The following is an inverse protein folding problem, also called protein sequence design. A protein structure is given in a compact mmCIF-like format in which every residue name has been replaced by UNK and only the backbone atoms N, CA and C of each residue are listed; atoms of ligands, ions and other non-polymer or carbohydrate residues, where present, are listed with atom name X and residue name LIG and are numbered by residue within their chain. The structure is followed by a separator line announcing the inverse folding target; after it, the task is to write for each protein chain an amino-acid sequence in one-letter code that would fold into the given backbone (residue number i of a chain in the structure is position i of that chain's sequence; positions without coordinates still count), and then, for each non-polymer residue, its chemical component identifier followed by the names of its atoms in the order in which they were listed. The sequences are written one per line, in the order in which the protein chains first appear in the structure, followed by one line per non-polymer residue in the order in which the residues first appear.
data_IF_063182601548
#
_entry.id   IF_063182601548
#
_cell.length_a   1.000
_cell.length_b   1.000
_cell.length_c   1.000
_cell.angle_alpha   90.00
_cell.angle_beta   90.00
_cell.angle_gamma   90.00
#
_symmetry.space_group_name_H-M   'P 1'
#
loop_
_entity.id
_entity.type
_entity.pdbx_description
1 polymer ?
#
# COMPACT_ATOMS: atom_id res chain seq x y z
N UNK A 1 -4.89 -23.05 67.79
CA UNK A 1 -4.34 -22.16 67.40
C UNK A 1 -5.25 -22.36 65.61
N UNK A 2 -5.62 -21.24 64.77
CA UNK A 2 -6.22 -21.54 64.14
C UNK A 2 -5.26 -21.44 62.96
N UNK A 3 -5.01 -22.59 62.29
CA UNK A 3 -4.00 -22.19 60.74
C UNK A 3 -4.56 -21.13 59.71
N UNK A 4 -3.91 -19.93 59.61
CA UNK A 4 -4.62 -19.28 58.14
C UNK A 4 -3.43 -19.58 57.37
N UNK A 5 -4.07 -20.59 56.63
CA UNK A 5 -3.97 -20.42 55.12
C UNK A 5 -3.76 -19.02 54.31
N UNK A 6 -2.41 -18.65 54.19
CA UNK A 6 -2.59 -17.43 53.40
C UNK A 6 -3.23 -18.64 51.80
N UNK A 7 -4.08 -17.81 51.37
CA UNK A 7 -4.28 -18.49 50.00
C UNK A 7 -3.01 -17.02 49.20
N UNK A 8 -2.06 -17.23 48.70
CA UNK A 8 -1.38 -17.00 47.73
C UNK A 8 -2.28 -16.42 46.57
N UNK A 9 -2.98 -15.00 47.02
CA UNK A 9 -3.99 -14.28 46.17
C UNK A 9 -3.38 -14.28 44.65
N UNK A 10 -4.32 -14.85 43.78
CA UNK A 10 -3.94 -14.83 42.55
C UNK A 10 -4.13 -13.25 42.09
N UNK A 11 -2.52 -13.37 41.92
CA UNK A 11 -2.35 -12.07 41.23
C UNK A 11 -2.60 -11.47 39.83
N UNK A 12 -2.70 -12.71 39.33
CA UNK A 12 -3.17 -12.49 37.47
C UNK A 12 -4.43 -11.44 37.34
N UNK A 13 -5.79 -12.20 37.96
CA UNK A 13 -7.15 -12.30 38.91
C UNK A 13 -6.95 -10.17 39.05
N UNK A 14 -5.97 -10.46 40.03
CA UNK A 14 -6.31 -8.39 40.84
C UNK A 14 -5.53 -7.61 39.98
N UNK A 15 -5.05 -7.98 39.10
CA UNK A 15 -4.09 -6.60 38.45
C UNK A 15 -5.18 -5.55 37.87
N UNK A 16 -5.06 -4.40 37.89
CA UNK A 16 -5.61 -3.16 37.64
C UNK A 16 -6.25 -3.15 36.76
N UNK A 17 -7.80 -2.15 36.20
CA UNK A 17 -7.67 -2.52 34.74
C UNK A 17 -7.00 -2.02 33.64
N UNK A 18 -6.53 -0.59 33.66
CA UNK A 18 -5.35 -0.19 32.72
C UNK A 18 -4.69 -1.26 32.35
N UNK A 19 -3.78 -1.99 33.15
CA UNK A 19 -3.04 -2.91 33.21
C UNK A 19 -3.41 -4.14 32.40
N UNK A 20 -4.26 -4.49 32.37
CA UNK A 20 -5.52 -5.45 31.80
C UNK A 20 -5.17 -5.35 30.20
N UNK A 21 -5.73 -3.76 30.24
CA UNK A 21 -5.84 -3.40 28.96
C UNK A 21 -4.70 -3.56 27.99
N UNK A 22 -3.53 -2.88 28.18
CA UNK A 22 -2.78 -2.58 28.14
C UNK A 22 -1.42 -4.58 27.61
N UNK A 23 -1.84 -4.98 28.20
CA UNK A 23 -1.50 -6.75 28.35
C UNK A 23 -2.69 -7.25 27.06
N UNK A 24 -3.85 -6.89 27.30
CA UNK A 24 -5.08 -7.52 25.88
C UNK A 24 -4.58 -6.72 25.19
N UNK A 25 -4.11 -5.58 24.66
CA UNK A 25 -3.51 -5.10 23.21
C UNK A 25 -2.67 -5.75 22.54
N UNK A 26 -1.84 -6.05 23.17
CA UNK A 26 -0.70 -6.60 23.03
C UNK A 26 -0.54 -8.24 22.35
N UNK A 27 -2.32 -8.70 22.75
CA UNK A 27 -2.33 -10.37 22.39
C UNK A 27 -3.02 -10.36 20.85
N UNK A 28 -2.56 -11.05 20.34
CA UNK A 28 -3.20 -12.06 19.07
C UNK A 28 -5.07 -11.73 19.82
N UNK A 29 -5.58 -11.67 18.73
CA UNK A 29 -7.44 -11.54 19.26
C UNK A 29 -8.38 -12.75 20.21
N UNK A 30 -7.77 -13.84 19.21
CA UNK A 30 -7.72 -14.85 19.75
C UNK A 30 -7.23 -15.45 21.30
N UNK A 31 -6.22 -15.17 21.76
CA UNK A 31 -5.46 -15.17 22.81
C UNK A 31 -6.15 -14.17 24.23
N UNK A 32 -6.64 -13.16 23.67
CA UNK A 32 -7.60 -12.13 24.43
C UNK A 32 -8.30 -11.95 24.65
N UNK A 33 -9.42 -13.43 23.77
CA UNK A 33 -10.75 -13.58 23.73
C UNK A 33 -10.70 -15.47 25.19
N UNK A 34 -9.29 -15.68 24.71
CA UNK A 34 -9.09 -16.93 25.85
C UNK A 34 -8.91 -16.62 27.00
N UNK A 35 -8.53 -15.63 27.38
CA UNK A 35 -8.04 -14.49 28.78
C UNK A 35 -9.50 -14.75 29.39
N UNK A 36 -10.65 -14.47 29.09
CA UNK A 36 -12.19 -14.65 29.50
C UNK A 36 -12.10 -15.72 30.35
N UNK A 37 -11.44 -16.80 30.32
CA UNK A 37 -11.83 -17.62 31.33
C UNK A 37 -10.56 -17.59 32.60
N UNK A 38 -10.01 -16.58 33.00
CA UNK A 38 -9.56 -16.48 33.37
C UNK A 38 -10.06 -15.74 34.98
N UNK A 39 -10.83 -14.59 34.52
CA UNK A 39 -12.26 -14.19 35.38
C UNK A 39 -12.86 -13.60 34.97
N UNK A 40 -14.21 -12.94 35.38
CA UNK A 40 -15.04 -12.07 35.10
C UNK A 40 -14.10 -10.73 34.56
N UNK A 41 -13.06 -10.58 35.27
CA UNK A 41 -12.23 -9.22 35.22
C UNK A 41 -11.74 -9.01 33.59
N UNK A 42 -10.83 -9.75 33.15
CA UNK A 42 -10.25 -10.43 32.32
C UNK A 42 -11.42 -10.17 30.93
N UNK A 43 -12.55 -11.33 31.17
CA UNK A 43 -13.91 -11.66 30.46
C UNK A 43 -14.31 -10.09 30.12
N UNK A 44 -14.44 -8.98 31.16
CA UNK A 44 -15.05 -7.85 30.73
C UNK A 44 -13.92 -6.88 30.26
N UNK A 45 -13.21 -7.04 30.44
CA UNK A 45 -11.73 -5.97 29.65
C UNK A 45 -11.56 -6.67 27.95
N UNK A 46 -11.39 -8.36 27.93
CA UNK A 46 -11.19 -8.04 26.49
C UNK A 46 -12.28 -7.26 25.63
N UNK A 47 -13.66 -7.39 25.89
CA UNK A 47 -14.55 -6.72 25.04
C UNK A 47 -14.92 -5.28 24.71
N UNK A 48 -13.43 -4.59 25.38
CA UNK A 48 -13.26 -3.31 25.15
C UNK A 48 -12.28 -3.02 24.89
N UNK A 49 -11.76 -3.94 24.31
CA UNK A 49 -9.78 -3.53 23.56
C UNK A 49 -10.52 -2.67 22.19
N UNK A 50 -9.74 -1.86 21.97
CA UNK A 50 -9.85 -0.74 20.67
C UNK A 50 -8.83 -0.99 19.60
N UNK A 51 -8.30 -2.49 19.53
CA UNK A 51 -7.57 -2.48 17.95
C UNK A 51 -8.46 -3.93 18.02
N UNK A 52 -8.97 -4.70 17.04
CA UNK A 52 -9.81 -5.96 16.11
C UNK A 52 -8.57 -6.50 15.02
N UNK A 53 -7.54 -6.87 15.60
CA UNK A 53 -6.89 -7.81 14.16
C UNK A 53 -7.12 -9.30 14.08
N UNK A 54 -7.56 -9.79 12.86
CA UNK A 54 -8.00 -11.36 12.57
C UNK A 54 -6.64 -11.22 11.26
N UNK A 55 -6.09 -12.43 11.67
CA UNK A 55 -5.75 -12.63 10.80
C UNK A 55 -5.61 -14.64 10.78
N UNK A 56 -5.07 -15.42 9.91
CA UNK A 56 -5.04 -16.62 9.28
C UNK A 56 -4.74 -17.35 10.69
N UNK A 57 -4.17 -17.19 11.96
CA UNK A 57 -4.28 -17.80 13.34
C UNK A 57 -5.42 -17.92 14.02
N UNK A 58 -6.48 -16.97 13.36
CA UNK A 58 -7.67 -16.81 13.78
C UNK A 58 -8.68 -17.88 13.12
N UNK A 59 -8.40 -18.58 11.89
CA UNK A 59 -8.49 -19.59 11.17
C UNK A 59 -8.80 -20.91 11.15
N UNK A 60 -7.50 -21.11 12.20
CA UNK A 60 -6.40 -22.32 12.32
C UNK A 60 -6.91 -22.65 13.57
N UNK A 61 -7.26 -23.95 13.66
CA UNK A 61 -7.20 -24.72 15.29
C UNK A 61 -6.21 -25.64 15.23
N UNK A 62 -5.85 -25.07 16.45
CA UNK A 62 -4.25 -26.60 16.67
C UNK A 62 -5.08 -27.63 16.99
N UNK A 63 -4.72 -28.69 16.72
CA UNK A 63 -5.55 -29.74 16.67
C UNK A 63 -4.94 -30.39 18.45
N UNK A 64 -5.13 -31.09 19.25
CA UNK A 64 -4.80 -31.76 20.35
C UNK A 64 -3.49 -32.30 20.24
N UNK A 65 -2.49 -31.79 21.13
CA UNK A 65 -1.01 -32.54 20.73
C UNK A 65 -0.37 -34.21 21.43
N UNK A 66 -1.71 -34.49 21.63
CA UNK A 66 -1.70 -36.16 21.97
C UNK A 66 -1.93 -37.15 20.69
N UNK A 67 -1.43 -36.59 19.53
CA UNK A 67 -1.56 -37.65 17.96
C UNK A 67 -0.42 -36.57 16.99
N UNK A 68 0.46 -37.29 16.74
CA UNK A 68 1.39 -36.77 15.95
C UNK A 68 1.23 -36.76 14.74
N UNK A 69 0.14 -37.13 14.07
CA UNK A 69 -0.29 -37.33 12.75
C UNK A 69 -1.39 -36.42 12.05
N UNK A 70 -1.82 -34.94 12.87
CA UNK A 70 -2.74 -34.63 12.40
C UNK A 70 -2.25 -33.37 11.20
N UNK A 71 -2.16 -33.09 10.44
CA UNK A 71 -2.67 -32.24 9.47
C UNK A 71 -3.29 -31.50 9.61
N UNK A 72 -2.86 -30.17 9.33
CA UNK A 72 -3.43 -28.99 10.29
C UNK A 72 -4.84 -28.72 9.27
N UNK A 73 -5.62 -29.18 10.39
CA UNK A 73 -7.54 -28.85 10.17
C UNK A 73 -7.73 -27.59 9.51
N UNK A 74 -7.98 -27.22 8.22
CA UNK A 74 -8.54 -25.70 8.48
C UNK A 74 -10.26 -25.74 8.51
N UNK A 75 -10.32 -24.55 9.35
CA UNK A 75 -11.53 -24.27 9.54
C UNK A 75 -12.87 -24.11 8.64
N UNK A 76 -13.68 -24.83 8.59
CA UNK A 76 -14.20 -24.69 7.66
C UNK A 76 -14.22 -22.96 7.05
N UNK A 77 -14.27 -22.62 5.65
CA UNK A 77 -14.27 -20.88 5.33
C UNK A 77 -15.80 -20.72 5.68
N UNK A 78 -17.21 -21.48 5.57
CA UNK A 78 -18.05 -21.07 6.10
C UNK A 78 -18.50 -20.23 7.45
N UNK A 79 -17.51 -20.64 8.17
CA UNK A 79 -17.83 -20.39 9.81
C UNK A 79 -16.93 -19.81 10.17
N UNK A 80 -15.79 -18.76 9.67
CA UNK A 80 -14.64 -17.85 10.07
C UNK A 80 -15.52 -16.62 9.59
N UNK A 81 -16.21 -15.95 8.91
CA UNK A 81 -16.79 -14.45 8.72
C UNK A 81 -17.85 -14.48 9.71
N UNK A 82 -18.80 -15.67 10.09
CA UNK A 82 -19.79 -15.81 11.09
C UNK A 82 -19.09 -15.88 12.72
N UNK A 83 -17.70 -15.97 12.93
CA UNK A 83 -17.20 -16.34 13.83
C UNK A 83 -16.60 -15.11 14.08
N UNK A 84 -16.27 -14.65 13.40
CA UNK A 84 -15.79 -12.81 13.64
C UNK A 84 -16.81 -12.02 13.87
N UNK A 85 -17.76 -12.19 13.08
CA UNK A 85 -18.90 -11.16 13.31
C UNK A 85 -19.62 -11.71 14.77
N UNK A 86 -19.55 -12.68 15.45
CA UNK A 86 -20.23 -13.07 16.85
C UNK A 86 -18.88 -12.18 18.01
N UNK A 87 -17.86 -11.91 17.67
CA UNK A 87 -16.57 -11.54 18.21
C UNK A 87 -17.08 -10.34 18.16
N UNK A 88 -17.58 -9.32 17.18
CA UNK A 88 -18.00 -8.08 16.91
C UNK A 88 -19.48 -7.94 17.88
N UNK A 89 -20.09 -8.66 17.82
CA UNK A 89 -21.41 -8.61 18.51
C UNK A 89 -21.17 -9.06 20.41
N UNK A 90 -20.42 -9.22 20.42
CA UNK A 90 -19.91 -9.72 21.83
C UNK A 90 -19.04 -8.59 22.41
N UNK A 91 -18.16 -7.84 21.58
CA UNK A 91 -17.14 -6.45 22.35
C UNK A 91 -18.16 -5.11 22.23
N UNK A 92 -17.85 -4.52 23.01
CA UNK A 92 -18.93 -3.25 23.34
C UNK A 92 -18.08 -2.02 23.85
N UNK A 93 -16.89 -1.98 23.89
CA UNK A 93 -16.14 -0.86 23.10
C UNK A 93 -15.84 0.18 22.49
N UNK A 94 -15.58 1.22 21.87
CA UNK A 94 -15.29 1.87 21.05
C UNK A 94 -13.76 0.77 19.83
N UNK A 95 -14.26 0.56 18.80
CA UNK A 95 -13.06 -0.24 17.71
C UNK A 95 -12.48 1.20 16.81
N UNK A 96 -11.35 1.18 17.19
CA UNK A 96 -10.28 2.78 16.73
C UNK A 96 -9.95 1.82 15.32
N UNK A 97 -8.87 0.73 15.08
CA UNK A 97 -8.30 0.24 14.43
C UNK A 97 -9.20 -1.62 14.15
N UNK A 98 -9.96 -2.00 12.83
CA UNK A 98 -10.35 -3.07 12.17
C UNK A 98 -9.39 -3.04 11.13
N UNK A 99 -8.64 -4.58 11.67
CA UNK A 99 -8.10 -5.48 10.05
C UNK A 99 -8.76 -6.61 9.71
N UNK A 100 -9.01 -7.30 8.66
CA UNK A 100 -9.17 -8.28 8.91
C UNK A 100 -8.38 -8.80 7.73
N UNK A 101 -7.51 -9.38 8.36
CA UNK A 101 -6.72 -10.05 6.81
C UNK A 101 -5.69 -11.56 7.21
N UNK A 102 -6.79 -12.29 6.18
CA UNK A 102 -6.79 -13.57 6.14
C UNK A 102 -6.48 -14.10 4.68
N UNK A 103 -5.38 -14.47 4.51
CA UNK A 103 -4.88 -15.34 3.67
C UNK A 103 -4.92 -16.68 2.68
N UNK A 104 -5.17 -17.35 3.65
CA UNK A 104 -6.08 -19.02 3.47
C UNK A 104 -7.57 -18.60 3.06
N UNK A 105 -8.37 -17.51 3.07
CA UNK A 105 -9.62 -17.93 2.77
C UNK A 105 -9.76 -16.99 1.72
N UNK A 106 -10.87 -17.60 0.67
CA UNK A 106 -11.03 -15.90 -0.47
C UNK A 106 -12.21 -15.37 -0.42
N UNK A 107 -12.74 -14.78 -0.05
CA UNK A 107 -13.61 -13.65 0.49
C UNK A 107 -13.92 -13.02 -1.11
N UNK A 108 -15.80 -13.66 -1.57
CA UNK A 108 -16.16 -13.32 -2.53
C UNK A 108 -17.73 -13.23 -2.20
N UNK A 109 -18.33 -13.70 -3.57
CA UNK A 109 -19.63 -13.36 -3.47
C UNK A 109 -20.74 -14.35 -2.69
N UNK A 110 -20.06 -15.84 -2.23
CA UNK A 110 -20.40 -16.22 -1.29
C UNK A 110 -20.72 -16.06 -0.03
N UNK A 111 -19.87 -14.88 0.45
CA UNK A 111 -19.23 -14.48 1.74
C UNK A 111 -19.93 -13.01 1.60
N UNK A 112 -20.76 -12.42 0.96
CA UNK A 112 -21.22 -11.10 0.96
C UNK A 112 -21.93 -11.32 1.79
N UNK A 113 -23.25 -11.43 2.38
CA UNK A 113 -24.17 -11.01 3.80
C UNK A 113 -23.42 -11.28 4.81
N UNK A 114 -22.00 -11.91 5.27
CA UNK A 114 -21.20 -11.86 6.60
C UNK A 114 -20.19 -10.80 6.54
N UNK A 115 -20.09 -10.28 4.88
CA UNK A 115 -19.36 -8.78 5.15
C UNK A 115 -20.21 -7.89 5.31
N UNK A 116 -20.91 -7.98 4.73
CA UNK A 116 -22.21 -6.81 4.94
C UNK A 116 -22.68 -6.35 6.51
N UNK A 117 -23.00 -7.63 7.07
CA UNK A 117 -22.91 -7.63 8.52
C UNK A 117 -21.75 -6.81 8.83
N UNK A 118 -20.20 -7.23 9.06
CA UNK A 118 -19.34 -7.23 9.45
C UNK A 118 -19.09 -5.25 9.51
N UNK A 119 -19.19 -4.74 8.23
CA UNK A 119 -19.21 -3.46 7.73
C UNK A 119 -20.40 -2.73 8.10
N UNK A 120 -21.79 -3.37 8.41
CA UNK A 120 -23.09 -2.40 8.86
C UNK A 120 -22.21 -2.32 10.64
N UNK A 121 -21.45 -3.31 11.05
CA UNK A 121 -21.80 -3.34 12.67
C UNK A 121 -20.35 -2.47 13.05
N UNK A 122 -19.55 -2.42 11.91
CA UNK A 122 -18.42 -1.38 12.31
C UNK A 122 -18.73 0.11 12.31
N UNK A 123 -19.81 0.48 11.34
CA UNK A 123 -20.65 1.52 10.69
C UNK A 123 -21.91 1.86 11.74
N UNK A 124 -21.91 1.36 12.56
CA UNK A 124 -23.33 1.92 13.25
C UNK A 124 -22.83 2.74 14.25
N UNK A 125 -23.33 3.42 15.77
CA UNK A 125 -22.82 4.16 16.80
C UNK A 125 -21.92 4.13 17.34
N UNK A 126 -20.72 3.36 17.11
CA UNK A 126 -19.49 2.97 17.02
C UNK A 126 -18.19 3.44 16.29
N UNK A 127 -18.46 3.46 14.99
CA UNK A 127 -18.15 3.87 13.82
C UNK A 127 -17.34 5.36 13.92
N UNK A 128 -18.10 6.00 15.11
CA UNK A 128 -17.58 7.63 15.16
C UNK A 128 -15.73 7.60 15.67
N UNK A 129 -15.24 6.15 16.43
CA UNK A 129 -13.75 6.15 16.77
C UNK A 129 -13.11 4.85 15.57
N UNK A 130 -13.80 4.98 14.98
CA UNK A 130 -12.92 4.03 14.23
C UNK A 130 -12.07 4.65 12.88
N UNK A 131 -10.56 4.53 13.09
CA UNK A 131 -10.10 5.40 12.02
C UNK A 131 -8.85 4.70 11.43
N UNK A 132 -8.98 3.06 11.75
CA UNK A 132 -7.96 2.87 10.80
C UNK A 132 -8.76 1.01 10.04
N UNK A 133 -9.00 0.50 9.05
CA UNK A 133 -9.86 -0.36 8.31
C UNK A 133 -8.62 -0.53 7.21
N UNK A 134 -8.28 -2.28 7.97
CA UNK A 134 -8.16 -2.93 6.46
C UNK A 134 -8.77 -4.36 5.98
N UNK A 135 -8.95 -4.61 5.22
CA UNK A 135 -9.87 -5.51 4.81
C UNK A 135 -8.92 -5.74 3.23
N UNK A 136 -8.30 -7.16 3.54
CA UNK A 136 -7.42 -7.96 2.44
C UNK A 136 -7.55 -9.58 2.66
N UNK A 137 -8.12 -9.66 1.37
CA UNK A 137 -8.25 -11.16 0.95
C UNK A 137 -7.48 -11.34 -0.24
N UNK A 138 -7.34 -12.72 -0.54
CA UNK A 138 -6.32 -13.35 -1.41
C UNK A 138 -7.45 -13.27 -2.59
N UNK A 139 -6.30 -13.22 -3.65
CA UNK A 139 -7.05 -13.06 -5.27
C UNK A 139 -7.52 -14.89 -5.00
N UNK A 140 -8.61 -14.79 -6.34
CA UNK A 140 -8.48 -14.07 -7.10
C UNK A 140 -10.39 -13.55 -7.07
N UNK A 141 -10.94 -13.91 -5.86
CA UNK A 141 -12.39 -13.77 -5.72
C UNK A 141 -12.61 -12.08 -5.30
N UNK A 142 -13.55 -12.18 -6.03
CA UNK A 142 -13.93 -9.90 -5.67
C UNK A 142 -15.26 -10.21 -4.70
N UNK A 143 -15.39 -9.58 -3.20
CA UNK A 143 -16.81 -9.11 -3.45
C UNK A 143 -17.30 -7.22 -3.28
N UNK A 144 -18.36 -7.27 -3.05
CA UNK A 144 -19.19 -5.81 -3.26
C UNK A 144 -18.68 -5.21 -1.86
N UNK A 145 -17.96 -4.02 -1.77
CA UNK A 145 -17.84 -3.19 -0.16
C UNK A 145 -19.22 -2.60 0.03
N UNK A 146 -19.68 -2.63 0.95
CA UNK A 146 -21.02 -1.99 1.73
C UNK A 146 -20.98 -1.09 1.84
N UNK A 147 -21.88 0.11 1.66
CA UNK A 147 -21.96 1.45 1.55
C UNK A 147 -21.36 2.06 3.16
N UNK A 148 -21.94 1.30 3.87
CA UNK A 148 -21.79 1.53 5.37
C UNK A 148 -20.61 2.03 5.75
N UNK A 149 -19.71 1.81 5.04
CA UNK A 149 -18.51 1.95 5.82
C UNK A 149 -17.99 3.71 5.14
N UNK A 150 -18.67 4.15 4.47
CA UNK A 150 -18.53 5.74 3.59
C UNK A 150 -18.77 6.71 4.89
N UNK A 151 -19.98 5.56 5.98
CA UNK A 151 -20.42 6.94 6.91
C UNK A 151 -19.18 7.11 8.05
N UNK A 152 -18.49 5.94 8.17
CA UNK A 152 -17.05 6.26 9.09
C UNK A 152 -15.81 7.39 8.38
N UNK A 153 -16.57 8.63 8.96
CA UNK A 153 -15.73 9.98 8.63
C UNK A 153 -14.29 10.07 9.30
N UNK A 154 -14.35 9.29 10.10
CA UNK A 154 -13.30 9.60 11.17
C UNK A 154 -11.74 8.44 10.55
N UNK A 155 -12.03 8.02 9.62
CA UNK A 155 -11.19 7.08 8.98
C UNK A 155 -10.22 7.65 8.61
N UNK A 156 -8.46 7.50 8.74
CA UNK A 156 -7.27 7.96 8.77
C UNK A 156 -6.73 7.24 7.61
N UNK A 157 -6.91 5.70 8.08
CA UNK A 157 -6.14 4.79 7.15
C UNK A 157 -7.04 3.35 6.54
N UNK A 158 -7.02 3.45 5.22
CA UNK A 158 -8.09 2.23 4.52
C UNK A 158 -7.24 1.72 3.68
N UNK A 159 -7.19 0.81 4.14
CA UNK A 159 -6.36 -0.97 3.21
C UNK A 159 -7.63 -1.49 2.74
N UNK A 160 -7.48 -1.57 1.25
CA UNK A 160 -8.46 -2.57 0.88
C UNK A 160 -7.94 -3.51 -0.51
N UNK A 161 -8.23 -4.51 -0.38
CA UNK A 161 -7.82 -5.68 -1.67
C UNK A 161 -9.33 -6.58 -2.40
N UNK A 162 -9.18 -6.58 -3.38
CA UNK A 162 -9.89 -7.80 -4.12
C UNK A 162 -11.43 -7.54 -3.23
N UNK A 163 -12.03 -6.04 -3.45
CA UNK A 163 -13.03 -5.47 -3.65
C UNK A 163 -13.55 -4.80 -4.82
N UNK A 164 -15.05 -4.59 -4.86
CA UNK A 164 -15.73 -3.62 -5.70
C UNK A 164 -15.98 -1.97 -4.99
N UNK A 165 -15.54 -1.04 -5.16
CA UNK A 165 -15.49 0.09 -4.60
C UNK A 165 -16.77 1.09 -5.22
N UNK A 166 -17.90 0.91 -4.70
CA UNK A 166 -19.01 1.39 -5.49
C UNK A 166 -19.55 2.48 -3.94
N UNK A 167 -19.07 4.13 -4.59
CA UNK A 167 -19.22 5.25 -3.67
C UNK A 167 -20.80 5.67 -3.63
N UNK A 168 -21.49 5.79 -2.91
CA UNK A 168 -22.68 6.06 -2.60
C UNK A 168 -22.83 7.92 -2.88
N UNK A 169 -24.40 8.33 -3.40
CA UNK A 169 -24.08 9.74 -3.80
C UNK A 169 -24.40 9.94 -2.97
N UNK A 170 -24.37 10.23 -1.32
CA UNK A 170 -24.35 10.75 -0.09
C UNK A 170 -23.33 11.09 0.29
N UNK A 171 -21.78 10.36 -0.07
CA UNK A 171 -20.60 10.33 0.04
C UNK A 171 -19.93 11.62 0.17
N UNK A 172 -19.99 12.16 1.18
CA UNK A 172 -19.42 13.70 1.84
C UNK A 172 -18.12 13.45 1.96
N UNK A 173 -17.44 12.45 1.88
CA UNK A 173 -15.86 12.00 1.76
C UNK A 173 -15.12 11.94 3.24
N UNK A 174 -14.01 11.75 3.09
CA UNK A 174 -13.07 10.93 3.92
C UNK A 174 -12.54 11.72 4.57
N UNK A 175 -12.68 13.21 5.39
CA UNK A 175 -11.94 14.36 5.60
C UNK A 175 -10.79 14.37 6.51
N UNK A 176 -10.37 12.96 7.23
CA UNK A 176 -9.46 12.65 7.85
C UNK A 176 -8.69 11.53 7.22
N UNK A 177 -8.63 10.68 5.78
CA UNK A 177 -8.01 9.89 5.83
C UNK A 177 -6.61 10.58 4.95
N UNK A 178 -5.21 10.09 5.84
CA UNK A 178 -4.48 10.74 5.38
C UNK A 178 -3.60 9.35 4.53
N UNK A 179 -3.85 8.13 4.58
CA UNK A 179 -2.95 6.70 3.74
C UNK A 179 -4.49 6.00 3.19
N UNK A 180 -4.28 6.06 1.72
CA UNK A 180 -5.25 5.33 0.95
C UNK A 180 -3.93 4.08 0.14
N UNK A 181 -4.98 2.49 0.27
CA UNK A 181 -4.17 2.13 0.04
C UNK A 181 -5.14 0.63 -0.71
N UNK A 182 -5.14 0.39 -2.46
CA UNK A 182 -5.72 -0.50 -2.74
C UNK A 182 -5.10 -1.17 -3.67
N UNK A 183 -5.50 -2.56 -3.92
CA UNK A 183 -5.03 -3.09 -4.63
C UNK A 183 -5.58 -4.68 -4.83
N UNK A 184 -6.05 -4.01 -6.64
CA UNK A 184 -7.23 -5.41 -7.17
C UNK A 184 -8.61 -4.71 -6.43
N UNK A 185 -8.52 -3.89 -6.53
CA UNK A 185 -9.61 -2.72 -6.00
C UNK A 185 -10.44 -2.79 -7.61
N UNK A 186 -11.72 -2.97 -7.91
CA UNK A 186 -12.97 -2.40 -9.11
C UNK A 186 -13.08 -0.50 -8.58
N UNK A 187 -12.09 -0.02 -9.25
CA UNK A 187 -12.48 1.34 -9.22
C UNK A 187 -13.73 1.86 -9.87
N UNK A 188 -14.68 2.90 -9.40
CA UNK A 188 -15.68 3.60 -10.08
C UNK A 188 -14.39 4.73 -11.17
N UNK A 189 -15.18 4.77 -12.39
CA UNK A 189 -14.51 5.62 -14.03
C UNK A 189 -13.58 7.36 -13.28
N UNK A 190 -14.64 7.87 -12.60
CA UNK A 190 -14.71 9.28 -11.61
C UNK A 190 -13.51 9.09 -10.26
N UNK A 191 -13.06 7.81 -10.26
CA UNK A 191 -12.05 7.98 -8.97
C UNK A 191 -10.99 9.16 -8.43
N UNK A 192 -10.31 9.08 -9.72
CA UNK A 192 -9.39 9.84 -9.69
C UNK A 192 -10.03 11.62 -9.29
N UNK A 193 -10.93 12.02 -10.23
CA UNK A 193 -11.38 13.18 -10.61
C UNK A 193 -12.58 13.58 -9.37
N UNK A 194 -13.01 12.52 -8.75
CA UNK A 194 -14.31 12.84 -7.75
C UNK A 194 -14.01 12.02 -6.06
N UNK A 195 -13.48 10.81 -6.47
CA UNK A 195 -12.99 10.45 -4.93
C UNK A 195 -12.19 10.97 -4.03
N UNK A 196 -11.49 10.90 -4.66
CA UNK A 196 -9.96 11.77 -4.36
C UNK A 196 -9.85 13.18 -3.78
N UNK A 197 -11.10 13.71 -4.49
CA UNK A 197 -11.01 15.64 -4.20
C UNK A 197 -11.99 15.56 -3.17
N UNK A 198 -12.96 14.15 -2.66
CA UNK A 198 -13.35 14.09 -0.82
C UNK A 198 -12.26 13.61 0.07
N UNK A 199 -10.97 13.43 -0.11
CA UNK A 199 -10.20 13.04 0.75
C UNK A 199 -8.62 14.35 1.08
N UNK A 200 -9.42 15.17 1.43
CA UNK A 200 -8.52 16.41 1.23
C UNK A 200 -6.82 16.76 1.59
N UNK A 201 -6.98 15.67 2.99
CA UNK A 201 -5.57 15.64 4.01
C UNK A 201 -5.20 14.31 3.47
N UNK A 202 -5.20 13.64 1.85
CA UNK A 202 -4.51 12.69 2.00
C UNK A 202 -3.01 12.98 2.01
N UNK A 203 -1.72 11.91 2.58
CA UNK A 203 -0.66 11.42 2.12
C UNK A 203 -0.11 10.65 1.52
N UNK A 204 -0.71 9.83 1.43
CA UNK A 204 0.06 8.65 0.79
C UNK A 204 -1.52 7.47 -0.04
N UNK A 205 -0.92 7.31 -1.69
CA UNK A 205 -2.09 7.03 -2.17
C UNK A 205 -1.34 5.84 -2.87
N UNK A 206 -1.77 4.61 -2.71
CA UNK A 206 -1.26 3.44 -3.18
C UNK A 206 -2.08 2.44 -4.11
N UNK A 207 -2.43 2.57 -5.14
CA UNK A 207 -2.88 1.90 -6.17
C UNK A 207 -2.07 0.65 -6.87
N UNK A 208 -2.81 -0.25 -6.80
CA UNK A 208 -2.21 -1.46 -7.96
C UNK A 208 -3.16 -2.44 -8.31
N UNK A 209 -3.10 -2.74 -9.15
CA UNK A 209 -3.73 -3.57 -9.92
C UNK A 209 -5.31 -3.62 -10.45
N UNK A 210 -5.57 -1.91 -10.12
CA UNK A 210 -7.22 -1.92 -9.87
C UNK A 210 -7.61 -1.43 -11.37
N UNK A 211 -8.79 -2.99 -11.78
CA UNK A 211 -9.61 -2.32 -12.51
C UNK A 211 -10.43 -1.18 -12.57
N UNK A 212 -10.82 -0.56 -13.89
CA UNK A 212 -11.29 0.46 -14.26
C UNK A 212 -10.64 1.52 -13.62
N UNK A 213 -9.21 1.71 -13.81
CA UNK A 213 -8.57 2.73 -13.76
C UNK A 213 -8.59 3.80 -15.48
N UNK A 214 -8.55 4.49 -15.27
CA UNK A 214 -8.60 5.59 -16.55
C UNK A 214 -7.18 5.38 -17.33
N UNK A 215 -6.70 5.15 -18.85
CA UNK A 215 -5.84 5.58 -19.41
C UNK A 215 -4.99 6.63 -19.05
N UNK A 216 -5.45 7.90 -18.45
CA UNK A 216 -5.09 9.38 -18.47
C UNK A 216 -5.45 9.57 -17.14
N UNK A 217 -4.37 9.38 -16.26
CA UNK A 217 -4.52 9.71 -14.89
C UNK A 217 -4.41 10.71 -13.98
N UNK A 218 -5.47 11.54 -13.39
CA UNK A 218 -4.68 13.25 -13.47
C UNK A 218 -4.71 13.14 -11.70
N UNK A 219 -3.83 13.88 -10.85
CA UNK A 219 -3.55 13.26 -9.87
C UNK A 219 -4.05 14.93 -9.04
N UNK A 220 -4.77 15.04 -8.44
CA UNK A 220 -5.14 16.63 -7.81
C UNK A 220 -5.55 16.38 -6.36
N UNK A 221 -4.03 16.58 -5.26
CA UNK A 221 -4.06 16.09 -3.73
C UNK A 221 -3.20 16.62 -3.58
N UNK A 222 -3.33 18.09 -2.98
CA UNK A 222 -2.80 19.14 -2.22
C UNK A 222 -1.81 18.79 -1.18
N UNK A 223 -2.25 18.02 -0.25
CA UNK A 223 -0.99 17.04 0.98
C UNK A 223 -0.43 15.97 0.44
N UNK A 224 -0.57 15.46 -0.99
CA UNK A 224 0.03 13.88 -0.89
C UNK A 224 1.68 14.22 -1.30
N UNK A 225 2.33 12.91 -0.35
CA UNK A 225 3.58 13.09 0.63
C UNK A 225 4.34 11.75 -0.39
N UNK A 226 3.59 10.80 -1.09
CA UNK A 226 3.48 9.29 -1.33
C UNK A 226 3.10 9.09 -2.83
N UNK A 227 2.99 8.72 -3.66
CA UNK A 227 1.91 8.50 -4.28
C UNK A 227 2.88 7.00 -5.21
N UNK A 228 2.25 5.71 -4.53
CA UNK A 228 2.35 4.24 -5.44
C UNK A 228 1.55 4.01 -6.62
N UNK A 229 1.88 3.90 -7.96
CA UNK A 229 0.64 3.41 -8.77
C UNK A 229 1.59 1.93 -9.45
N UNK A 230 0.65 1.12 -9.64
CA UNK A 230 0.78 -0.03 -10.27
C UNK A 230 0.24 -0.13 -11.43
N UNK A 231 0.28 -0.61 -12.65
CA UNK A 231 -1.30 -0.68 -13.59
C UNK A 231 -1.06 -1.01 -15.22
N UNK A 232 -2.24 -0.86 -15.78
CA UNK A 232 -2.20 -0.13 -17.35
C UNK A 232 -2.35 0.81 -17.05
N UNK A 233 -1.43 2.11 -17.69
CA UNK A 233 -1.79 3.55 -17.95
C UNK A 233 -1.63 4.07 -19.60
N UNK A 234 -1.92 4.94 -20.17
CA UNK A 234 -1.08 5.75 -21.12
C UNK A 234 -0.24 6.81 -20.69
N UNK A 235 -0.91 7.58 -19.65
CA UNK A 235 -0.06 9.10 -19.33
C UNK A 235 -0.47 8.90 -17.78
N UNK A 236 0.32 9.62 -17.15
CA UNK A 236 0.22 10.20 -15.99
C UNK A 236 0.55 11.68 -15.76
N UNK A 237 -0.68 12.46 -14.97
CA UNK A 237 0.32 13.99 -14.55
C UNK A 237 -0.43 14.25 -13.31
N UNK A 238 0.66 15.24 -12.67
CA UNK A 238 0.18 15.79 -11.18
C UNK A 238 -0.17 17.22 -11.26
N UNK A 239 -1.14 17.46 -10.80
CA UNK A 239 -1.41 18.42 -10.57
C UNK A 239 -2.00 19.59 -9.48
N UNK A 240 -0.99 20.48 -8.71
CA UNK A 240 -1.42 21.34 -7.27
C UNK A 240 -0.96 19.69 -6.29
N UNK A 241 0.16 18.99 -6.58
CA UNK A 241 0.75 18.19 -5.41
C UNK A 241 1.90 18.50 -5.27
N UNK A 242 2.03 20.17 -4.81
CA UNK A 242 3.37 20.37 -4.22
C UNK A 242 4.45 20.01 -3.50
N UNK A 243 3.69 19.20 -2.37
CA UNK A 243 4.70 17.70 -1.52
C UNK A 243 5.17 16.64 -1.77
N UNK A 244 4.78 16.70 -2.95
CA UNK A 244 5.09 15.31 -3.21
C UNK A 244 6.41 14.77 -3.51
N UNK A 245 7.08 13.80 -2.44
CA UNK A 245 8.29 13.38 -2.24
C UNK A 245 8.78 12.51 -3.02
N UNK A 246 7.82 11.25 -3.04
CA UNK A 246 7.76 10.06 -3.34
C UNK A 246 6.74 9.45 -4.13
N UNK A 247 7.75 8.98 -5.44
CA UNK A 247 6.58 8.44 -6.65
C UNK A 247 7.44 6.83 -6.73
N UNK A 248 6.69 6.72 -7.47
CA UNK A 248 6.98 4.63 -7.44
C UNK A 248 6.01 4.79 -8.77
N UNK A 249 6.22 4.18 -10.04
CA UNK A 249 5.28 4.08 -11.05
C UNK A 249 6.28 2.49 -11.64
N UNK A 250 4.49 1.66 -11.86
CA UNK A 250 4.82 0.59 -12.01
C UNK A 250 4.15 -0.14 -13.58
N UNK A 251 4.61 -0.11 -14.46
CA UNK A 251 3.61 0.26 -15.64
C UNK A 251 3.42 -1.34 -15.84
N UNK A 252 2.50 -2.33 -16.41
CA UNK A 252 2.08 -3.61 -16.59
C UNK A 252 1.66 -3.85 -18.25
N UNK A 253 1.77 -2.65 -18.94
CA UNK A 253 0.97 -3.32 -20.53
C UNK A 253 2.41 -2.95 -21.29
N UNK A 254 2.10 -3.93 -22.11
CA UNK A 254 3.43 -3.69 -23.50
C UNK A 254 3.22 -3.25 -24.63
N UNK A 255 2.02 -2.26 -24.96
CA UNK A 255 1.58 -0.75 -25.61
C UNK A 255 1.71 0.07 -25.72
N UNK A 256 2.32 0.96 -26.26
CA UNK A 256 2.39 2.36 -26.00
C UNK A 256 2.72 3.23 -27.45
N UNK A 257 1.82 3.73 -27.87
CA UNK A 257 2.28 5.55 -28.89
C UNK A 257 2.59 6.86 -27.97
N UNK A 258 3.87 7.14 -28.18
CA UNK A 258 4.70 8.34 -27.48
C UNK A 258 5.02 8.18 -25.63
N UNK A 259 6.08 8.72 -25.42
CA UNK A 259 6.50 9.08 -24.66
C UNK A 259 6.00 10.21 -23.74
N UNK A 260 5.50 10.04 -22.59
CA UNK A 260 5.35 10.96 -21.72
C UNK A 260 6.85 12.22 -22.06
N UNK A 261 6.40 13.63 -21.64
CA UNK A 261 7.22 14.50 -22.10
C UNK A 261 7.95 14.29 -20.60
N UNK A 262 9.14 13.99 -20.04
CA UNK A 262 9.79 13.42 -18.97
C UNK A 262 10.16 15.17 -18.25
N UNK A 263 10.32 16.04 -18.96
CA UNK A 263 10.56 17.25 -18.51
C UNK A 263 9.33 17.97 -18.00
N UNK A 264 8.15 17.96 -18.80
CA UNK A 264 6.72 18.59 -18.13
C UNK A 264 6.21 17.60 -16.91
N UNK A 265 6.94 16.58 -16.89
CA UNK A 265 6.18 15.54 -15.80
C UNK A 265 7.15 15.82 -14.37
N UNK A 266 8.26 16.03 -14.96
CA UNK A 266 9.19 16.48 -13.12
C UNK A 266 9.63 17.47 -13.10
N UNK A 267 8.84 18.19 -13.74
CA UNK A 267 8.63 20.02 -13.61
C UNK A 267 7.20 20.13 -12.76
N UNK A 268 6.27 19.15 -12.78
CA UNK A 268 4.98 18.94 -11.76
C UNK A 268 5.05 18.64 -10.75
N UNK A 269 6.92 17.94 -10.28
CA UNK A 269 7.22 17.11 -9.25
C UNK A 269 8.24 18.23 -8.18
N UNK A 270 7.78 19.47 -7.85
CA UNK A 270 9.61 20.80 -7.34
C UNK A 270 9.69 19.95 -5.95
N UNK A 271 8.93 18.97 -5.31
CA UNK A 271 9.49 18.43 -4.04
C UNK A 271 10.05 17.15 -4.02
N UNK A 272 9.97 16.34 -5.39
CA UNK A 272 10.22 14.86 -5.45
C UNK A 272 11.67 14.52 -4.71
N UNK A 273 12.02 13.77 -3.90
CA UNK A 273 12.91 13.04 -3.59
C UNK A 273 13.14 12.00 -3.72
N UNK A 274 12.62 11.12 -4.25
CA UNK A 274 12.75 9.67 -4.23
C UNK A 274 11.62 9.15 -5.96
N UNK A 275 12.90 8.38 -6.67
CA UNK A 275 11.63 8.48 -7.85
C UNK A 275 12.19 6.95 -8.11
N UNK A 276 10.94 6.20 -8.41
CA UNK A 276 11.18 4.57 -8.38
C UNK A 276 9.93 4.01 -9.85
N UNK A 277 10.80 3.40 -11.17
CA UNK A 277 9.96 2.90 -12.05
C UNK A 277 10.29 1.47 -12.22
N UNK A 278 9.20 1.12 -12.42
CA UNK A 278 9.57 -0.48 -12.74
C UNK A 278 8.34 -0.84 -14.10
N UNK A 279 9.33 -1.97 -14.97
CA UNK A 279 8.14 -2.56 -16.32
C UNK A 279 9.01 -1.95 -17.23
N UNK A 280 8.16 -2.59 -18.55
CA UNK A 280 8.29 -2.49 -19.82
C UNK A 280 8.18 -0.98 -20.42
N UNK A 281 9.11 -0.34 -20.58
CA UNK A 281 8.87 1.22 -21.02
C UNK A 281 9.22 0.33 -22.42
N UNK A 282 9.04 -0.82 -23.04
CA UNK A 282 9.20 -0.74 -24.64
C UNK A 282 7.93 -0.41 -25.24
N UNK A 283 8.44 0.36 -26.42
CA UNK A 283 7.34 1.26 -27.19
C UNK A 283 7.07 2.92 -26.97
N UNK A 284 8.92 3.52 -27.10
CA UNK A 284 9.25 4.35 -27.00
C UNK A 284 9.98 5.39 -27.91
N UNK A 285 9.26 5.31 -29.10
CA UNK A 285 10.02 6.45 -30.16
C UNK A 285 10.98 7.39 -29.74
N UNK A 286 12.21 7.62 -29.72
CA UNK A 286 12.68 8.44 -29.45
C UNK A 286 13.25 9.64 -30.42
N UNK A 287 12.82 9.79 -31.56
CA UNK A 287 13.12 10.71 -32.70
C UNK A 287 12.65 12.05 -32.02
N UNK A 288 11.84 12.04 -31.17
CA UNK A 288 11.48 13.63 -30.77
C UNK A 288 12.71 13.78 -29.35
N UNK A 289 13.25 12.48 -28.75
CA UNK A 289 13.85 13.32 -27.31
C UNK A 289 15.24 12.64 -27.51
N UNK A 290 15.63 11.74 -29.08
CA UNK A 290 16.87 11.72 -29.63
C UNK A 290 17.58 13.08 -29.90
N UNK A 291 16.51 14.33 -30.22
CA UNK A 291 16.99 15.59 -30.60
C UNK A 291 16.97 16.17 -29.08
N UNK A 292 16.09 15.99 -28.02
CA UNK A 292 16.20 17.37 -27.35
C UNK A 292 17.29 16.51 -26.46
N UNK A 293 17.81 15.03 -25.66
CA UNK A 293 18.44 14.51 -25.14
C UNK A 293 20.11 15.48 -25.81
N UNK A 294 20.74 15.24 -26.71
CA UNK A 294 22.16 16.46 -27.29
C UNK A 294 21.45 17.42 -27.42
N UNK A 295 20.10 17.95 -27.64
CA UNK A 295 19.60 19.56 -27.48
C UNK A 295 20.04 19.78 -25.77
N UNK A 296 19.66 19.24 -24.80
CA UNK A 296 19.58 19.21 -23.25
C UNK A 296 21.23 19.69 -23.20
N UNK A 297 22.02 18.30 -23.39
CA UNK A 297 22.99 18.17 -23.53
C UNK A 297 24.18 18.74 -23.85
N UNK A 298 23.71 20.07 -25.40
CA UNK A 298 24.54 20.50 -25.88
C UNK A 298 24.09 21.99 -25.43
N UNK A 299 22.86 22.47 -24.73
CA UNK A 299 22.43 23.47 -24.59
C UNK A 299 23.64 24.03 -23.51
N UNK A 300 24.08 22.95 -23.05
CA UNK A 300 25.80 22.96 -21.58
C UNK A 300 26.52 23.56 -22.30
N UNK A 301 25.99 24.33 -23.72
CA UNK A 301 27.70 25.29 -24.16
C UNK A 301 26.81 26.53 -23.78
N UNK A 302 25.53 26.94 -23.47
CA UNK A 302 25.55 28.63 -23.03
C UNK A 302 24.55 28.85 -22.03
N UNK A 303 25.26 28.05 -20.89
CA UNK A 303 24.87 28.99 -19.60
C UNK A 303 24.09 28.13 -18.41
N UNK A 304 23.29 27.53 -18.41
CA UNK A 304 21.67 27.47 -17.90
C UNK A 304 21.30 25.84 -17.52
N UNK A 305 22.07 24.99 -16.87
CA UNK A 305 21.48 23.85 -16.21
C UNK A 305 20.33 24.01 -15.79
N UNK A 306 19.18 24.04 -16.87
CA UNK A 306 18.12 23.66 -16.08
C UNK A 306 17.61 22.69 -14.91
N UNK A 307 18.32 22.33 -14.11
CA UNK A 307 18.41 21.08 -13.12
C UNK A 307 17.15 21.04 -12.77
N UNK A 308 16.31 20.10 -13.32
CA UNK A 308 14.66 20.07 -13.28
C UNK A 308 14.26 19.14 -11.81
N UNK A 309 15.39 18.41 -11.40
CA UNK A 309 15.41 17.59 -10.38
C UNK A 309 16.14 17.82 -9.39
N UNK A 310 16.34 19.16 -8.82
CA UNK A 310 16.71 19.68 -7.60
C UNK A 310 17.23 19.23 -6.17
N UNK A 311 15.94 18.35 -5.88
CA UNK A 311 15.56 17.40 -4.82
C UNK A 311 15.92 16.14 -4.84
N UNK A 312 15.71 15.49 -6.13
CA UNK A 312 16.12 14.10 -6.10
C UNK A 312 16.94 13.25 -5.49
N UNK A 313 17.51 12.29 -4.77
CA UNK A 313 18.19 12.33 -3.87
C UNK A 313 18.37 10.40 -4.24
N UNK A 314 17.02 9.94 -4.71
CA UNK A 314 17.03 8.21 -4.76
C UNK A 314 16.11 8.10 -6.40
N UNK A 315 17.06 7.59 -6.93
CA UNK A 315 16.40 6.75 -8.58
C UNK A 315 16.58 5.59 -8.37
N UNK A 316 15.28 4.71 -8.60
CA UNK A 316 15.60 3.24 -8.69
C UNK A 316 14.74 2.54 -9.97
N UNK A 317 15.64 2.05 -10.97
CA UNK A 317 14.66 1.73 -11.96
C UNK A 317 14.96 0.14 -11.77
N UNK A 318 13.90 -0.48 -11.54
CA UNK A 318 13.33 -2.18 -11.53
C UNK A 318 12.85 -2.57 -13.15
N UNK A 319 13.62 -3.81 -13.54
CA UNK A 319 13.20 -4.30 -14.65
C UNK A 319 13.68 -3.84 -15.96
N UNK A 320 14.59 -2.88 -16.06
CA UNK A 320 15.29 -2.65 -16.82
C UNK A 320 15.37 -3.75 -18.32
N UNK A 321 15.06 -3.30 -19.75
CA UNK A 321 15.70 -4.53 -20.62
C UNK A 321 16.87 -3.78 -21.48
N UNK A 322 17.47 -2.63 -21.02
CA UNK A 322 18.42 -2.52 -21.83
C UNK A 322 18.19 -1.20 -23.52
N UNK A 323 16.54 -1.08 -23.73
CA UNK A 323 16.11 -0.16 -24.56
C UNK A 323 16.31 1.31 -24.57
N UNK A 324 16.22 2.00 -25.25
CA UNK A 324 17.05 3.42 -25.86
C UNK A 324 16.25 4.17 -24.85
N UNK A 325 14.93 3.89 -24.20
CA UNK A 325 14.40 4.77 -23.86
C UNK A 325 14.15 4.78 -22.43
N UNK A 326 14.76 3.82 -21.81
CA UNK A 326 14.99 3.20 -20.40
C UNK A 326 16.22 4.14 -20.16
N UNK A 327 16.82 4.04 -20.59
CA UNK A 327 18.11 4.78 -20.74
C UNK A 327 18.18 5.93 -20.87
N UNK A 328 17.23 6.80 -21.69
CA UNK A 328 17.29 8.28 -22.11
C UNK A 328 16.34 8.62 -20.48
N UNK A 329 16.22 8.18 -20.38
CA UNK A 329 15.41 8.28 -18.81
C UNK A 329 16.46 8.18 -17.50
N UNK A 330 17.18 7.52 -17.61
CA UNK A 330 18.49 7.19 -16.62
C UNK A 330 19.33 8.63 -17.43
N UNK A 331 19.75 8.64 -18.27
CA UNK A 331 20.54 9.57 -18.75
C UNK A 331 19.80 11.15 -18.08
N UNK A 332 18.37 11.13 -18.39
CA UNK A 332 17.82 12.80 -18.05
C UNK A 332 17.83 12.61 -16.72
N UNK A 333 17.95 11.99 -15.62
CA UNK A 333 17.56 11.89 -14.19
C UNK A 333 19.10 12.22 -13.90
N UNK A 334 20.36 11.57 -14.27
CA UNK A 334 21.69 11.64 -14.28
C UNK A 334 22.11 12.47 -13.88
N UNK A 335 21.26 13.40 -15.71
CA UNK A 335 22.37 15.36 -16.05
C UNK A 335 21.13 15.85 -15.10
N UNK A 336 20.06 15.65 -14.49
CA UNK A 336 19.03 16.73 -13.85
C UNK A 336 18.99 16.89 -12.63
N UNK A 337 20.04 15.66 -11.99
CA UNK A 337 19.43 15.60 -10.22
C UNK A 337 20.61 15.99 -9.98
N UNK A 338 21.03 17.32 -8.97
CA UNK A 338 22.77 17.76 -9.58
C UNK A 338 23.05 17.18 -7.01
N UNK A 339 21.51 16.68 -6.74
CA UNK A 339 21.51 16.30 -5.19
C UNK A 339 21.50 14.72 -5.15
N UNK A 340 21.83 14.04 -6.16
CA UNK A 340 21.54 12.69 -6.26
C UNK A 340 22.46 12.01 -5.58
N UNK A 341 22.13 10.90 -5.10
CA UNK A 341 22.50 10.28 -3.69
C UNK A 341 23.25 8.70 -4.32
N UNK A 342 21.74 8.10 -4.43
CA UNK A 342 21.59 6.62 -4.60
C UNK A 342 21.05 7.02 -6.27
N UNK A 343 21.58 5.65 -6.76
CA UNK A 343 21.31 5.70 -8.01
C UNK A 343 21.08 3.65 -8.08
N UNK A 344 19.92 2.83 -8.18
CA UNK A 344 19.35 1.60 -8.29
C UNK A 344 19.10 1.28 -8.99
N UNK A 345 19.62 -0.01 -9.99
CA UNK A 345 19.58 0.00 -11.06
C UNK A 345 19.61 -1.93 -11.46
N UNK A 346 17.88 -2.15 -11.76
CA UNK A 346 18.06 -4.23 -11.51
C UNK A 346 17.43 -3.72 -12.91
N UNK A 347 17.99 -5.35 -13.68
CA UNK A 347 17.97 -5.31 -14.91
C UNK A 347 16.60 -6.38 -14.93
N UNK A 348 16.03 -6.90 -16.39
CA UNK A 348 15.25 -8.16 -16.27
C UNK A 348 15.61 -9.07 -16.36
N UNK A 349 15.40 -10.09 -15.23
CA UNK A 349 15.73 -11.48 -15.64
C UNK A 349 17.85 -11.81 -15.01
N UNK A 350 17.79 -12.88 -15.84
CA UNK A 350 19.36 -13.18 -15.92
C UNK A 350 19.52 -12.33 -17.55
N UNK A 351 20.20 -11.67 -17.18
CA UNK A 351 20.66 -11.03 -18.47
C UNK A 351 21.85 -11.59 -18.96
N UNK A 352 22.49 -11.66 -20.13
CA UNK A 352 23.81 -11.89 -20.55
C UNK A 352 24.61 -11.63 -20.00
N UNK A 353 25.88 -11.54 -19.50
CA UNK A 353 27.17 -10.86 -19.33
C UNK A 353 27.21 -9.72 -20.03
N UNK A 354 27.76 -9.88 -21.12
CA UNK A 354 28.26 -8.94 -22.43
C UNK A 354 26.91 -7.97 -22.62
N UNK A 355 25.33 -8.15 -22.25
CA UNK A 355 24.52 -7.27 -22.28
C UNK A 355 24.61 -6.16 -21.10
N UNK A 356 24.73 -6.78 -19.82
CA UNK A 356 24.79 -6.25 -18.79
C UNK A 356 26.02 -4.90 -18.89
N UNK A 357 27.29 -5.54 -19.75
CA UNK A 357 28.61 -4.65 -19.22
C UNK A 357 28.30 -3.23 -20.81
N UNK A 358 27.38 -3.91 -21.52
CA UNK A 358 27.41 -2.78 -22.48
C UNK A 358 26.90 -1.86 -22.37
N UNK A 359 25.23 -1.96 -21.34
CA UNK A 359 24.41 -1.73 -20.88
C UNK A 359 24.87 -0.03 -19.83
N UNK A 360 25.67 -1.33 -18.94
CA UNK A 360 26.98 -0.23 -18.07
C UNK A 360 27.53 0.48 -18.43
N UNK A 361 27.98 0.02 -19.63
CA UNK A 361 29.15 0.90 -20.05
C UNK A 361 28.44 2.39 -20.91
N UNK A 362 27.06 2.29 -21.36
CA UNK A 362 26.41 3.16 -21.58
C UNK A 362 25.86 4.05 -20.88
N UNK A 363 25.45 3.55 -19.85
CA UNK A 363 24.77 4.63 -18.48
C UNK A 363 26.30 4.97 -17.75
N UNK A 364 26.83 4.74 -17.62
CA UNK A 364 28.71 5.30 -17.46
C UNK A 364 28.65 6.33 -18.03
N UNK A 365 28.64 6.61 -19.45
CA UNK A 365 29.00 7.77 -20.65
C UNK A 365 28.25 8.93 -20.18
N UNK A 366 26.94 9.03 -19.38
CA UNK A 366 26.54 9.79 -18.89
C UNK A 366 26.89 10.49 -17.98
N UNK A 367 27.17 11.97 -18.37
CA UNK A 367 27.29 12.88 -17.23
C UNK A 367 26.36 13.00 -15.88
N UNK A 368 27.05 12.73 -14.92
CA UNK A 368 26.41 12.67 -13.81
C UNK A 368 26.48 14.16 -13.06
N UNK A 369 25.25 15.21 -12.90
CA UNK A 369 24.94 16.40 -12.31
C UNK A 369 25.60 16.22 -10.98
N UNK A 370 25.22 14.91 -10.13
CA UNK A 370 25.80 15.05 -8.73
C UNK A 370 27.20 14.50 -8.44
N UNK A 371 28.29 14.74 -7.64
CA UNK A 371 29.55 14.54 -7.44
C UNK A 371 29.40 13.26 -6.59
N UNK A 372 28.29 13.05 -5.75
CA UNK A 372 28.68 12.40 -4.73
C UNK A 372 27.45 11.02 -5.24
N UNK A 373 27.20 10.72 -6.30
CA UNK A 373 25.83 9.80 -6.43
C UNK A 373 26.63 8.48 -7.18
N UNK A 374 26.00 7.50 -5.85
CA UNK A 374 26.53 6.26 -6.10
C UNK A 374 25.81 5.02 -7.21
N UNK A 375 26.38 5.14 -7.87
CA UNK A 375 24.90 4.20 -9.28
C UNK A 375 25.37 2.69 -8.65
N UNK A 376 24.44 1.74 -8.31
CA UNK A 376 24.38 0.58 -7.82
C UNK A 376 23.58 -0.25 -8.80
N UNK A 377 24.45 -1.28 -9.11
CA UNK A 377 23.74 -2.21 -10.51
C UNK A 377 23.27 -3.25 -9.63
N UNK A 378 22.27 -4.16 -9.37
CA UNK A 378 21.85 -5.33 -8.58
C UNK A 378 21.63 -6.28 -9.85
N UNK A 379 22.91 -6.84 -10.54
CA UNK A 379 22.42 -8.22 -10.94
C UNK A 379 22.82 -9.59 -10.42
N UNK A 380 21.73 -10.37 -10.76
CA UNK A 380 21.93 -12.01 -10.54
C UNK A 380 22.71 -11.95 -11.93
N UNK A 381 23.69 -12.63 -11.46
CA UNK A 381 25.25 -13.58 -12.51
C UNK A 381 24.85 -14.72 -12.47
N UNK A 382 24.91 -15.43 -13.85
CA UNK A 382 25.07 -16.51 -13.96
C UNK A 382 26.69 -17.17 -13.74
N UNK A 383 27.25 -18.05 -12.65
CA UNK A 383 28.30 -18.68 -12.43
C UNK A 383 28.23 -20.03 -13.37
#
# INVERSE_FOLDING_TARGET
MKRVCESSGDRITNLPADVLKRILVLLPIKDAIKTATLSTKWRRQWKSIPHLVFHDDFAVQKGCPSQPTQTMTMMDESSLLPNIYKVLMLHNGPITKFELSIVRIFIGSSHQNAMDQIILHLSDHRGHSLSEVSLVSPAPLVYKLHSALFSCLHISRLRLSHCELRQPSRFVGFSKLRVLQLWTVTLPADFFENFLLKCPVLETLRVSVCPGTPNHLEIATPCLREFCFSGCFERICFKSTPLLKLVSIHKRSVYVENPPDMAAFFASLPALQRFSAEGYLIGLDLTAASDAIPALLEAEHHGGSRCYLQRLKEFEFRGIHGVRVELDLVGFVLASAPLLEKVHITPVGRLEPGKVFGFMKTVMQYKCASREAEVIYAGRYEG
#
